data_IF_513358818272
#
_entry.id   IF_513358818272
#
_cell.length_a   1.000
_cell.length_b   1.000
_cell.length_c   1.000
_cell.angle_alpha   90.00
_cell.angle_beta   90.00
_cell.angle_gamma   90.00
#
_symmetry.space_group_name_H-M   'P 1'
#
loop_
_entity.id
_entity.type
_entity.pdbx_description
1 polymer ?
#
# COMPACT_ATOMS: atom_id res chain seq x y z
N UNK A 1 -5.01 0.45 -11.45
CA UNK A 1 -3.68 0.50 -10.38
C UNK A 1 -3.77 -0.84 -9.92
N UNK A 2 -2.36 -1.47 -8.66
CA UNK A 2 -2.18 -2.06 -8.42
C UNK A 2 -1.84 -1.90 -7.08
N UNK A 3 -2.57 -2.92 -6.00
CA UNK A 3 -2.21 -2.52 -4.80
C UNK A 3 -1.90 -3.73 -4.11
N UNK A 4 -0.57 -3.38 -3.07
CA UNK A 4 -0.13 -4.88 -2.55
C UNK A 4 -0.62 -4.35 -1.32
N UNK A 5 -1.27 -5.75 -0.85
CA UNK A 5 -1.38 -6.01 0.81
C UNK A 5 -0.56 -7.23 1.64
N UNK A 6 -0.72 -7.56 2.55
CA UNK A 6 -0.27 -8.44 3.45
C UNK A 6 0.32 -8.03 4.62
N UNK A 7 0.77 -9.08 5.43
CA UNK A 7 1.60 -8.87 6.50
C UNK A 7 2.58 -7.59 6.91
N UNK A 8 3.57 -7.56 8.17
CA UNK A 8 4.33 -6.73 8.27
C UNK A 8 5.51 -7.57 8.18
N UNK A 9 6.62 -7.15 7.03
CA UNK A 9 7.67 -8.26 6.68
C UNK A 9 7.05 -8.91 5.79
N UNK A 10 6.18 -8.84 4.48
CA UNK A 10 5.93 -9.52 3.65
C UNK A 10 6.85 -9.06 2.23
N UNK A 11 7.54 -8.28 2.46
CA UNK A 11 8.42 -7.78 0.96
C UNK A 11 8.00 -6.93 0.22
N UNK A 12 6.31 -6.37 0.80
CA UNK A 12 5.78 -5.23 -0.44
C UNK A 12 6.91 -3.89 -0.90
N UNK A 13 7.44 -3.35 0.41
CA UNK A 13 8.35 -2.25 0.34
C UNK A 13 9.23 -2.63 -0.80
N UNK A 14 9.84 -3.33 -0.56
CA UNK A 14 11.23 -3.81 -1.93
C UNK A 14 10.12 -4.15 -3.21
N UNK A 15 9.32 -4.88 -3.10
CA UNK A 15 8.68 -5.50 -4.42
C UNK A 15 8.07 -3.79 -5.05
N UNK A 16 7.70 -3.05 -4.11
CA UNK A 16 7.39 -1.56 -4.87
C UNK A 16 8.41 -0.85 -5.44
N UNK A 17 9.50 -0.93 -4.77
CA UNK A 17 10.83 -0.14 -5.14
C UNK A 17 11.01 -0.62 -6.45
N UNK A 18 10.94 -2.09 -6.29
CA UNK A 18 11.43 -2.79 -8.17
C UNK A 18 10.51 -2.40 -9.33
N UNK A 19 9.28 -2.57 -8.68
CA UNK A 19 8.33 -2.20 -9.52
C UNK A 19 8.22 -0.95 -10.34
N UNK A 20 9.27 -0.14 -9.43
CA UNK A 20 8.84 1.35 -10.11
C UNK A 20 10.14 1.45 -10.71
N UNK A 21 11.42 0.76 -9.91
CA UNK A 21 12.46 1.08 -10.77
C UNK A 21 12.76 0.03 -12.52
N UNK A 22 12.44 -0.51 -12.28
CA UNK A 22 12.72 -1.98 -13.50
C UNK A 22 11.40 -1.89 -14.40
N UNK A 23 10.14 -1.76 -13.80
CA UNK A 23 8.64 -1.91 -14.69
C UNK A 23 7.90 -1.21 -14.62
N UNK A 24 8.47 0.47 -14.69
CA UNK A 24 7.98 1.86 -15.11
C UNK A 24 6.56 1.88 -14.34
N UNK A 25 6.39 1.25 -13.00
CA UNK A 25 5.20 1.90 -12.68
C UNK A 25 5.40 3.19 -11.43
N UNK A 26 4.44 3.67 -11.04
CA UNK A 26 5.06 5.13 -9.90
C UNK A 26 4.11 4.87 -8.94
N UNK A 27 4.63 4.90 -8.33
CA UNK A 27 4.03 5.31 -6.44
C UNK A 27 2.88 6.33 -6.47
N UNK A 28 1.79 5.67 -5.61
CA UNK A 28 0.08 6.56 -6.12
C UNK A 28 0.57 7.32 -4.66
N UNK A 29 0.52 9.04 -4.71
CA UNK A 29 1.27 10.06 -4.33
C UNK A 29 -0.58 10.49 -3.47
N UNK A 30 -0.45 11.01 -2.33
CA UNK A 30 -1.89 11.05 -1.40
C UNK A 30 -1.67 12.07 -1.07
N UNK A 31 -2.59 12.81 -0.62
CA UNK A 31 -2.94 14.34 -0.60
C UNK A 31 -2.83 14.43 1.19
N UNK A 32 -2.13 15.73 1.63
CA UNK A 32 -2.01 16.01 3.19
C UNK A 32 -2.06 17.24 3.34
N UNK A 33 -2.74 17.53 4.92
CA UNK A 33 -2.81 18.96 4.98
C UNK A 33 -1.55 18.81 6.10
N UNK A 34 -0.53 18.21 6.68
CA UNK A 34 0.63 17.99 7.13
C UNK A 34 1.27 18.77 6.64
N UNK A 35 2.53 19.96 7.50
CA UNK A 35 3.17 20.24 6.90
C UNK A 35 4.39 19.46 6.70
N UNK A 36 4.83 20.09 5.23
CA UNK A 36 6.19 19.61 4.64
C UNK A 36 7.23 19.37 5.49
N UNK A 37 7.70 18.01 5.31
CA UNK A 37 9.03 17.79 6.51
C UNK A 37 10.43 18.16 5.83
N UNK A 38 11.49 18.46 6.13
CA UNK A 38 12.96 18.24 5.75
C UNK A 38 12.64 16.84 4.54
N UNK A 39 13.83 17.21 3.42
CA UNK A 39 13.83 16.35 2.53
C UNK A 39 12.67 15.88 1.52
N UNK A 40 11.46 16.13 1.59
CA UNK A 40 10.04 15.77 1.15
C UNK A 40 9.94 16.85 0.48
N UNK A 41 9.31 16.38 -0.98
CA UNK A 41 8.99 17.07 -2.18
C UNK A 41 7.43 17.31 -2.52
N UNK A 42 6.53 18.42 -2.72
CA UNK A 42 5.82 18.38 -3.02
C UNK A 42 5.36 17.48 -4.52
N UNK A 43 4.35 16.87 -4.50
CA UNK A 43 4.07 16.06 -5.58
C UNK A 43 4.28 14.74 -5.96
N UNK A 44 5.87 14.31 -5.19
CA UNK A 44 6.54 13.44 -4.95
C UNK A 44 6.16 12.37 -3.72
N UNK A 45 6.11 12.68 -2.62
CA UNK A 45 6.40 12.03 -1.59
C UNK A 45 4.63 11.95 -0.82
N UNK A 46 3.87 13.82 -0.70
CA UNK A 46 2.81 14.09 -0.79
C UNK A 46 2.19 14.91 -1.65
N UNK A 47 0.92 15.34 -2.22
CA UNK A 47 0.63 16.49 -2.53
C UNK A 47 0.42 17.64 -1.11
N UNK A 48 0.72 18.40 -0.37
CA UNK A 48 0.80 19.17 0.31
C UNK A 48 -0.15 20.48 0.01
N UNK A 49 -1.52 20.36 0.69
CA UNK A 49 -2.13 21.25 0.49
C UNK A 49 -2.66 21.77 1.76
N UNK A 50 -3.38 23.02 1.57
CA UNK A 50 -4.03 23.90 2.94
C UNK A 50 -5.10 22.91 3.68
N UNK A 51 -5.29 23.11 4.63
CA UNK A 51 -6.70 22.59 5.49
C UNK A 51 -7.73 22.99 4.85
N UNK A 52 -7.72 24.10 4.37
CA UNK A 52 -9.17 24.44 3.58
C UNK A 52 -9.19 24.33 1.87
N UNK A 53 -8.41 24.10 2.08
CA UNK A 53 -8.22 23.43 0.01
C UNK A 53 -8.88 21.95 0.44
N UNK A 54 -8.36 21.11 0.97
CA UNK A 54 -8.38 19.87 1.60
C UNK A 54 -10.56 19.57 1.94
N UNK A 55 -10.52 21.00 2.91
CA UNK A 55 -11.93 20.51 3.09
C UNK A 55 -12.69 21.26 2.05
N UNK A 56 -12.68 22.13 1.37
CA UNK A 56 -13.38 21.83 -0.11
C UNK A 56 -13.06 21.31 -1.32
N UNK A 57 -12.21 20.57 -1.08
CA UNK A 57 -12.19 19.05 -2.24
C UNK A 57 -12.77 18.37 -1.69
N UNK A 58 -13.55 17.89 -0.33
CA UNK A 58 -14.00 16.92 -0.02
C UNK A 58 -15.39 17.74 -0.27
N UNK A 59 -15.61 18.87 0.15
CA UNK A 59 -16.90 19.25 -0.69
C UNK A 59 -17.73 18.50 -1.93
N UNK A 60 -16.33 19.05 -2.99
CA UNK A 60 -16.50 18.51 -4.20
C UNK A 60 -16.44 17.00 -4.45
N UNK A 61 -16.31 16.37 -3.94
CA UNK A 61 -16.25 14.73 -3.58
C UNK A 61 -14.82 14.52 -4.33
N UNK A 62 -14.13 15.10 -4.17
CA UNK A 62 -12.71 15.23 -5.18
C UNK A 62 -11.97 13.71 -4.60
N UNK A 63 -12.25 13.46 -3.08
CA UNK A 63 -11.66 12.73 -3.16
C UNK A 63 -12.03 10.66 -2.63
N UNK A 64 -11.70 9.73 -3.24
CA UNK A 64 -11.98 8.82 -2.78
C UNK A 64 -12.58 8.45 -1.78
N UNK A 65 -11.23 8.35 -0.69
CA UNK A 65 -11.19 8.14 0.38
C UNK A 65 -10.44 9.37 1.18
N UNK A 66 -10.65 9.54 2.39
CA UNK A 66 -10.19 10.53 3.20
C UNK A 66 -10.00 10.20 5.16
N UNK A 67 -9.09 10.69 5.77
CA UNK A 67 -9.04 10.30 7.13
C UNK A 67 -8.31 11.52 7.92
N UNK A 68 -8.32 11.69 9.10
CA UNK A 68 -7.98 12.34 9.96
C UNK A 68 -6.95 11.42 10.88
N UNK A 69 -5.99 12.17 10.91
CA UNK A 69 -4.88 11.72 11.75
C UNK A 69 -3.96 12.69 12.31
N UNK A 70 -3.72 12.67 13.60
CA UNK A 70 -3.04 13.57 14.22
C UNK A 70 -3.31 15.32 13.78
N UNK A 71 -4.71 15.66 13.92
CA UNK A 71 -5.00 16.89 13.69
C UNK A 71 -4.81 17.12 11.96
N UNK A 72 -4.14 16.46 11.17
CA UNK A 72 -4.66 16.73 9.87
C UNK A 72 -5.21 15.31 8.73
N UNK A 73 -5.49 15.80 7.73
CA UNK A 73 -6.12 15.12 6.41
C UNK A 73 -4.94 14.60 5.89
N UNK A 74 -5.50 13.16 5.51
CA UNK A 74 -4.84 12.62 3.98
C UNK A 74 -5.79 11.55 3.41
N UNK A 75 -5.73 11.74 2.27
CA UNK A 75 -6.58 11.46 1.07
C UNK A 75 -6.70 10.90 0.08
N UNK A 76 -7.03 10.15 -0.91
CA UNK A 76 -6.73 9.61 -1.86
C UNK A 76 -7.48 10.07 -3.33
N UNK A 77 -6.80 11.09 -4.31
CA UNK A 77 -8.26 11.67 -5.34
C UNK A 77 -8.10 10.36 -6.07
N UNK A 78 -9.78 10.18 -6.91
CA UNK A 78 -10.43 9.60 -7.80
C UNK A 78 -9.06 9.92 -8.90
N UNK A 79 -9.35 10.84 -9.19
CA UNK A 79 -7.83 11.17 -10.83
C UNK A 79 -6.54 10.81 -10.75
N UNK A 80 -5.91 10.60 -9.44
CA UNK A 80 -4.74 9.68 -9.40
C UNK A 80 -5.09 8.37 -9.43
N UNK A 81 -6.15 7.81 -9.85
CA UNK A 81 -6.16 6.20 -9.88
C UNK A 81 -5.53 5.82 -11.39
N UNK A 82 -4.40 5.39 -11.94
CA UNK A 82 -4.29 4.77 -13.00
C UNK A 82 -3.63 3.74 -13.15
N UNK A 83 -3.93 2.82 -14.32
CA UNK A 83 -2.85 1.54 -14.27
C UNK A 83 -1.70 1.28 -13.89
N UNK A 84 -0.67 2.88 -14.33
CA UNK A 84 0.25 2.53 -14.17
C UNK A 84 1.05 2.66 -12.12
N UNK A 85 -0.05 2.87 -11.75
CA UNK A 85 0.51 3.38 -10.29
C UNK A 85 0.30 1.99 -9.36
N UNK A 86 0.92 1.84 -8.48
CA UNK A 86 1.23 0.90 -7.38
C UNK A 86 1.17 2.04 -5.89
N UNK A 87 0.24 0.94 -5.18
CA UNK A 87 0.16 1.64 -3.47
C UNK A 87 0.42 -0.18 -2.73
N UNK A 88 1.00 0.64 -1.76
CA UNK A 88 0.87 -0.58 -0.12
C UNK A 88 -0.34 -0.03 0.50
N UNK A 89 -1.31 -0.98 0.83
CA UNK A 89 -2.51 -0.80 1.76
C UNK A 89 -2.77 -1.58 3.11
N UNK A 90 -3.45 -1.14 3.85
CA UNK A 90 -3.78 -1.76 4.54
C UNK A 90 -5.04 -2.55 4.33
N UNK A 91 -5.68 -3.14 5.47
CA UNK A 91 -7.27 -4.32 4.68
C UNK A 91 -8.28 -3.35 4.56
N UNK A 92 -8.08 -2.30 5.29
CA UNK A 92 -9.83 -1.37 5.63
C UNK A 92 -9.16 -0.36 4.42
N UNK A 93 -8.26 -0.04 3.81
CA UNK A 93 -8.07 0.54 2.70
C UNK A 93 -8.24 0.07 1.37
N UNK A 94 -8.01 -1.40 1.58
CA UNK A 94 -8.29 -2.30 0.24
C UNK A 94 -9.75 -2.31 0.20
N UNK A 95 -10.54 -2.33 1.49
CA UNK A 95 -11.90 -2.78 1.17
C UNK A 95 -12.61 -1.71 0.64
N UNK A 96 -12.43 0.26 1.16
CA UNK A 96 -12.52 1.04 0.72
C UNK A 96 -12.26 0.94 -0.99
N UNK A 97 -11.06 1.07 -1.51
CA UNK A 97 -11.31 1.03 -2.70
C UNK A 97 -11.76 -0.22 -3.82
N UNK A 98 -11.91 -1.61 -2.75
CA UNK A 98 -12.73 -2.23 -3.48
C UNK A 98 -14.30 -2.10 -3.63
N UNK A 99 -14.73 -1.38 -2.85
CA UNK A 99 -16.07 -1.17 -3.48
C UNK A 99 -16.19 0.50 -3.94
N UNK A 100 -15.34 1.39 -4.07
CA UNK A 100 -15.53 2.50 -4.35
C UNK A 100 -15.11 2.89 -5.89
N UNK A 101 -14.18 1.66 -6.45
CA UNK A 101 -13.46 1.84 -7.60
C UNK A 101 -13.06 0.55 -8.20
N UNK A 102 -14.06 -0.89 -7.97
CA UNK A 102 -13.62 -2.00 -8.29
C UNK A 102 -13.05 -2.05 -9.70
N UNK A 103 -13.27 -2.02 -10.65
CA UNK A 103 -12.87 -1.79 -12.01
C UNK A 103 -11.57 -1.08 -12.20
N UNK A 104 -10.70 0.03 -11.52
CA UNK A 104 -9.67 0.49 -11.59
C UNK A 104 -8.75 0.07 -10.95
N UNK A 105 -8.62 -1.15 -9.86
CA UNK A 105 -7.86 -1.35 -8.30
C UNK A 105 -7.59 -3.60 -9.14
N UNK A 106 -6.36 -3.56 -8.64
CA UNK A 106 -6.36 -5.48 -8.77
C UNK A 106 -5.36 -5.17 -7.55
N UNK A 107 -5.70 -6.19 -6.68
CA UNK A 107 -5.00 -6.71 -5.51
C UNK A 107 -4.27 -7.55 -5.29
N UNK A 108 -3.00 -7.76 -5.00
CA UNK A 108 -2.15 -8.84 -5.00
C UNK A 108 -1.80 -8.77 -3.22
N UNK A 109 -2.24 -9.77 -2.61
CA UNK A 109 -2.08 -10.30 -1.35
C UNK A 109 -0.48 -11.03 -1.17
N UNK A 110 0.09 -10.54 -0.13
CA UNK A 110 1.47 -11.00 -0.49
C UNK A 110 1.34 -12.44 1.24
N UNK A 111 1.54 -13.59 1.16
CA UNK A 111 1.33 -15.01 2.28
C UNK A 111 2.42 -14.82 2.43
N UNK A 112 2.85 -14.40 3.92
CA UNK A 112 4.26 -15.20 4.58
C UNK A 112 4.26 -15.79 5.65
N UNK A 113 4.60 -16.74 5.88
CA UNK A 113 4.85 -17.99 7.16
C UNK A 113 5.63 -16.32 7.82
N UNK A 114 4.85 -17.25 9.46
CA UNK A 114 5.39 -16.14 10.26
C UNK A 114 7.16 -16.45 10.95
N UNK A 115 7.50 -17.28 10.74
CA UNK A 115 9.36 -17.78 10.76
C UNK A 115 9.71 -16.90 10.22
N UNK A 116 9.12 -16.76 8.67
CA UNK A 116 10.35 -15.86 7.72
C UNK A 116 9.83 -13.94 7.92
N UNK A 117 8.65 -14.07 8.67
CA UNK A 117 8.54 -12.61 8.78
C UNK A 117 9.36 -12.45 10.24
N UNK A 118 9.70 -13.24 11.20
CA UNK A 118 10.09 -12.91 12.12
C UNK A 118 11.65 -12.51 11.63
N UNK A 119 12.24 -14.08 11.50
CA UNK A 119 13.96 -13.72 10.77
C UNK A 119 13.93 -12.56 10.02
N UNK A 120 12.83 -11.88 9.06
CA UNK A 120 13.59 -10.39 8.74
C UNK A 120 13.19 -9.28 9.32
N UNK A 121 12.15 -9.20 10.20
CA UNK A 121 12.07 -8.20 11.43
C UNK A 121 13.49 -8.12 11.84
N UNK A 122 13.89 -9.51 12.52
CA UNK A 122 15.18 -9.60 13.38
C UNK A 122 16.00 -8.92 12.97
N UNK A 123 16.47 -9.51 11.55
CA UNK A 123 17.81 -8.38 10.59
C UNK A 123 17.85 -7.27 10.43
N UNK A 124 16.52 -6.79 10.30
CA UNK A 124 16.14 -5.29 10.25
C UNK A 124 16.26 -4.45 11.70
N UNK A 125 16.88 -5.37 12.65
CA UNK A 125 17.09 -4.85 13.95
C UNK A 125 15.60 -4.45 14.62
N UNK A 126 14.24 -4.89 14.51
CA UNK A 126 13.23 -4.39 15.33
C UNK A 126 13.52 -4.97 17.03
N UNK A 127 12.83 -4.41 18.24
CA UNK A 127 12.93 -4.89 19.19
C UNK A 127 12.04 -5.74 19.37
N UNK A 128 12.37 -6.74 20.38
CA UNK A 128 11.30 -7.77 20.25
C UNK A 128 9.59 -7.66 21.03
N UNK A 129 9.63 -5.98 21.49
CA UNK A 129 8.11 -5.39 21.56
C UNK A 129 7.29 -5.05 20.53
N UNK A 130 8.24 -4.65 19.53
CA UNK A 130 8.01 -4.02 18.36
C UNK A 130 7.60 -5.50 17.82
N UNK A 131 8.31 -6.61 17.44
CA UNK A 131 7.95 -7.60 16.66
C UNK A 131 6.78 -8.56 17.33
N UNK A 132 6.40 -8.22 18.67
CA UNK A 132 5.09 -8.93 19.43
C UNK A 132 3.85 -8.00 18.81
N UNK A 133 4.02 -7.06 19.28
CA UNK A 133 2.79 -5.56 18.71
C UNK A 133 2.50 -5.89 17.20
N UNK A 134 3.51 -5.85 16.58
CA UNK A 134 3.33 -6.36 14.76
C UNK A 134 2.58 -7.64 14.42
N UNK A 135 3.15 -8.60 14.99
CA UNK A 135 2.45 -10.07 15.06
C UNK A 135 0.89 -9.99 15.04
N UNK A 136 1.04 -9.48 16.72
CA UNK A 136 -0.26 -9.51 17.35
C UNK A 136 -1.65 -8.68 16.33
N UNK A 137 -0.90 -7.59 16.11
CA UNK A 137 -1.80 -6.67 15.01
C UNK A 137 -2.00 -7.42 13.88
N UNK A 138 -1.25 -7.78 12.97
CA UNK A 138 -1.22 -8.10 11.74
C UNK A 138 -2.29 -9.71 11.81
N UNK A 139 -1.86 -10.38 12.92
CA UNK A 139 -2.61 -11.50 12.97
C UNK A 139 -4.39 -11.11 13.45
N UNK A 140 -4.52 -10.27 13.34
CA UNK A 140 -6.26 -9.45 13.93
C UNK A 140 -6.37 -9.52 12.16
N UNK A 141 -5.44 -8.20 11.42
CA UNK A 141 -6.47 -7.97 10.22
C UNK A 141 -5.91 -8.36 9.32
N UNK A 142 -5.06 -9.62 9.39
CA UNK A 142 -4.77 -10.08 8.01
C UNK A 142 -5.28 -11.24 7.93
N UNK A 143 -6.68 -11.63 8.22
CA UNK A 143 -7.17 -12.79 8.23
C UNK A 143 -7.81 -13.63 6.51
N UNK A 144 -8.39 -14.84 6.28
CA UNK A 144 -8.53 -15.66 5.27
C UNK A 144 -10.12 -14.51 4.53
N UNK A 145 -10.11 -13.55 5.25
CA UNK A 145 -11.38 -12.65 4.16
C UNK A 145 -10.36 -11.78 3.48
N UNK A 146 -9.38 -10.97 3.98
CA UNK A 146 -8.46 -10.43 3.17
C UNK A 146 -8.12 -10.69 2.06
N UNK A 147 -7.48 -12.46 2.30
CA UNK A 147 -7.02 -13.11 0.96
C UNK A 147 -8.41 -13.60 -0.06
N UNK A 148 -9.83 -13.57 0.25
CA UNK A 148 -10.52 -13.58 -0.80
C UNK A 148 -11.12 -12.06 -1.50
N UNK A 149 -10.63 -11.18 -0.69
CA UNK A 149 -10.59 -10.08 -1.84
C UNK A 149 -9.90 -9.79 -2.60
N UNK A 150 -8.59 -10.78 -2.71
CA UNK A 150 -7.42 -10.71 -3.15
C UNK A 150 -7.62 -11.11 -4.83
N UNK A 151 -6.85 -10.38 -5.72
CA UNK A 151 -7.05 -10.70 -7.27
C UNK A 151 -6.26 -11.98 -7.57
N UNK A 152 -5.30 -11.76 -6.46
CA UNK A 152 -4.08 -12.87 -6.79
C UNK A 152 -3.58 -12.86 -5.06
N UNK A 153 -3.03 -14.00 -4.75
CA UNK A 153 -2.52 -14.39 -3.47
C UNK A 153 -1.12 -15.11 -3.36
N UNK A 154 0.03 -14.53 -3.36
CA UNK A 154 1.73 -14.92 -3.88
C UNK A 154 2.61 -15.61 -2.12
N UNK A 155 2.56 -16.78 -2.57
CA UNK A 155 3.29 -16.95 -1.35
C UNK A 155 4.58 -16.67 -1.06
N UNK A 156 5.27 -16.12 -0.27
CA UNK A 156 6.38 -14.75 -0.41
C UNK A 156 7.52 -15.91 -0.05
N UNK A 157 7.44 -16.87 0.47
CA UNK A 157 8.49 -17.74 0.88
C UNK A 157 9.05 -19.02 -0.58
N UNK A 158 8.26 -18.92 -1.39
CA UNK A 158 8.16 -19.59 -2.73
C UNK A 158 9.38 -19.20 -3.51
N UNK A 159 9.50 -17.82 -3.30
CA UNK A 159 10.48 -17.19 -4.13
C UNK A 159 11.60 -16.35 -3.20
N UNK A 160 12.75 -15.38 -4.41
CA UNK A 160 13.68 -14.16 -3.97
C UNK A 160 12.18 -13.14 -4.25
N UNK A 161 13.00 -11.81 -3.75
CA UNK A 161 12.05 -10.68 -4.26
C UNK A 161 11.89 -9.87 -5.66
N UNK A 162 13.19 -10.59 -5.94
CA UNK A 162 12.91 -9.92 -7.59
C UNK A 162 12.27 -11.02 -8.21
N UNK A 163 12.05 -12.39 -8.16
CA UNK A 163 11.35 -13.16 -8.81
C UNK A 163 9.94 -12.85 -8.29
N UNK A 164 9.92 -12.85 -7.23
CA UNK A 164 8.62 -12.49 -6.93
C UNK A 164 7.93 -11.06 -7.57
N UNK A 165 8.55 -10.28 -7.74
CA UNK A 165 8.20 -8.75 -7.95
C UNK A 165 7.58 -9.24 -9.48
N UNK A 166 8.61 -9.90 -10.09
CA UNK A 166 8.34 -10.88 -11.93
C UNK A 166 6.81 -11.22 -12.13
N UNK A 167 6.69 -12.22 -10.97
CA UNK A 167 5.56 -12.82 -11.31
C UNK A 167 3.94 -11.82 -10.83
N UNK A 168 4.06 -10.55 -9.84
CA UNK A 168 3.37 -9.87 -9.49
C UNK A 168 3.01 -9.07 -10.93
N UNK A 169 4.67 -8.40 -11.20
CA UNK A 169 4.15 -7.87 -12.37
C UNK A 169 3.47 -8.38 -13.92
N UNK A 170 4.01 -9.91 -14.00
CA UNK A 170 3.58 -10.54 -14.97
C UNK A 170 1.79 -10.39 -14.85
N UNK A 171 1.45 -11.24 -13.83
CA UNK A 171 0.11 -11.24 -13.39
C UNK A 171 -0.56 -10.12 -13.58
N UNK A 172 -0.25 -8.52 -13.56
CA UNK A 172 -0.37 -7.52 -13.27
C UNK A 172 -0.61 -6.44 -14.76
N UNK A 173 0.47 -7.12 -15.98
CA UNK A 173 1.01 -6.37 -17.18
C UNK A 173 -0.18 -6.33 -17.73
N UNK A 174 -1.12 -7.13 -17.82
CA UNK A 174 -2.33 -7.25 -19.01
C UNK A 174 -3.45 -5.86 -18.38
N UNK A 175 -3.23 -5.69 -17.55
CA UNK A 175 -4.08 -4.21 -17.09
C UNK A 175 -3.41 -2.40 -17.22
N UNK A 176 -2.21 -2.79 -17.05
CA UNK A 176 -1.17 -1.37 -17.57
C UNK A 176 -2.41 -0.47 -19.01
#
# INVERSE_FOLDING_TARGET
MLILVGPSASGKTEAVKILINEYNLHKLVTYTTRPMRVGEVNGRDYHFISKEEFEQRIKNNFFLEYVSYNDFYYGTAYEDLASNKVVILEPSGVATYKEKAPELVKICYLRTPIEMRLKRMIARGDSEEQIKKRIQNDDFIFNRKMEEMADWVINSDEYTIEDMTDVIYQLYKPYI
#
